data_IF_114182949666
#
_entry.id   IF_114182949666
#
_cell.length_a   1.000
_cell.length_b   1.000
_cell.length_c   1.000
_cell.angle_alpha   90.00
_cell.angle_beta   90.00
_cell.angle_gamma   90.00
#
_symmetry.space_group_name_H-M   'P 1'
#
loop_
_entity.id
_entity.type
_entity.pdbx_description
1 polymer ?
#
# COMPACT_ATOMS: atom_id res chain seq x y z
N UNK A 1 -42.45 -4.98 69.12
CA UNK A 1 -41.86 -2.81 69.25
C UNK A 1 -42.16 -2.40 68.09
N UNK A 2 -42.85 -0.85 68.49
CA UNK A 2 -42.75 0.08 68.67
C UNK A 2 -41.69 1.27 68.02
N UNK A 3 -42.39 2.01 67.44
CA UNK A 3 -43.49 2.92 67.61
C UNK A 3 -43.24 4.47 66.18
N UNK A 4 -44.80 4.56 65.79
CA UNK A 4 -45.11 5.51 65.05
C UNK A 4 -44.23 7.12 65.56
N UNK A 5 -44.74 8.25 65.43
CA UNK A 5 -44.57 8.66 64.06
C UNK A 5 -44.73 9.59 63.12
N UNK A 6 -45.25 10.41 62.09
CA UNK A 6 -45.24 11.42 61.71
C UNK A 6 -44.16 12.65 61.10
N UNK A 7 -44.49 12.53 59.48
CA UNK A 7 -44.36 13.82 58.60
C UNK A 7 -45.27 15.39 58.96
N UNK A 8 -45.39 16.27 57.81
CA UNK A 8 -44.12 16.62 57.10
C UNK A 8 -44.11 18.36 56.88
N UNK A 9 -43.40 18.74 55.91
CA UNK A 9 -43.15 20.10 55.24
C UNK A 9 -42.96 21.03 55.26
N UNK A 10 -41.96 22.15 54.44
CA UNK A 10 -41.92 23.19 53.82
C UNK A 10 -40.49 24.25 54.77
N UNK A 11 -39.98 25.18 53.82
CA UNK A 11 -39.91 26.50 53.50
C UNK A 11 -39.57 27.13 54.77
N UNK A 12 -38.75 28.51 54.66
CA UNK A 12 -38.54 29.54 53.90
C UNK A 12 -36.92 30.16 53.47
N UNK A 13 -37.20 31.33 52.85
CA UNK A 13 -36.25 32.63 52.80
C UNK A 13 -35.62 33.06 53.39
N UNK A 14 -34.20 33.74 53.11
CA UNK A 14 -34.29 34.93 52.61
C UNK A 14 -32.79 35.83 53.49
N UNK A 15 -32.49 36.74 52.81
CA UNK A 15 -31.77 37.75 53.08
C UNK A 15 -30.45 38.39 54.08
N UNK A 16 -29.25 39.37 53.96
CA UNK A 16 -29.07 39.86 52.86
C UNK A 16 -28.09 40.79 53.11
N UNK A 17 -27.02 41.05 52.56
CA UNK A 17 -25.66 42.66 52.28
C UNK A 17 -25.12 43.19 53.73
N UNK A 18 -23.99 43.41 53.76
CA UNK A 18 -23.27 44.81 53.00
C UNK A 18 -21.96 45.32 53.65
N UNK A 19 -21.07 46.29 53.11
CA UNK A 19 -20.32 46.41 51.85
C UNK A 19 -18.80 46.84 51.78
N UNK A 20 -17.96 47.00 51.39
CA UNK A 20 -17.64 48.73 50.73
C UNK A 20 -16.19 48.53 50.28
N UNK A 21 -15.77 49.94 49.67
CA UNK A 21 -14.70 50.19 49.07
C UNK A 21 -14.53 50.28 47.31
N UNK A 22 -14.13 51.53 47.43
CA UNK A 22 -13.71 52.19 45.72
C UNK A 22 -12.08 52.30 46.02
N UNK A 23 -11.37 52.65 44.91
CA UNK A 23 -11.17 54.05 44.24
C UNK A 23 -10.25 53.73 42.90
N UNK A 24 -10.26 54.64 41.57
CA UNK A 24 -9.40 54.19 40.50
C UNK A 24 -8.11 53.88 40.47
N UNK A 25 -7.28 53.92 39.71
CA UNK A 25 -6.45 54.17 38.42
C UNK A 25 -5.46 54.58 38.60
N UNK A 26 -4.48 53.68 37.94
CA UNK A 26 -3.40 54.01 36.90
C UNK A 26 -2.91 53.27 35.97
N UNK A 27 -2.83 54.43 34.71
CA UNK A 27 -2.47 53.78 33.38
C UNK A 27 -0.56 53.83 33.13
N UNK A 28 -0.77 52.29 32.71
CA UNK A 28 0.48 51.75 32.30
C UNK A 28 0.32 50.42 31.15
N UNK A 29 0.94 50.84 29.71
CA UNK A 29 0.16 50.38 28.33
C UNK A 29 1.52 49.40 28.12
N UNK A 30 1.10 48.03 27.27
CA UNK A 30 1.66 47.22 26.61
C UNK A 30 1.13 46.15 25.68
N UNK A 31 0.47 46.52 24.95
CA UNK A 31 0.35 45.36 23.91
C UNK A 31 -0.96 44.79 23.45
N UNK A 32 -2.18 45.42 22.65
CA UNK A 32 -2.95 44.53 22.43
C UNK A 32 -2.11 42.75 22.41
N UNK A 33 -3.48 42.06 22.30
CA UNK A 33 -2.76 40.64 21.64
C UNK A 33 -4.05 40.23 21.21
N UNK A 34 -5.21 40.84 20.24
CA UNK A 34 -6.22 40.46 19.46
C UNK A 34 -5.82 39.12 18.46
N UNK A 35 -5.49 37.84 19.05
CA UNK A 35 -5.25 36.71 18.30
C UNK A 35 -6.69 35.58 18.20
N UNK A 36 -7.46 36.58 17.26
CA UNK A 36 -8.15 35.57 16.35
C UNK A 36 -8.67 34.58 16.31
N UNK A 37 -9.28 33.69 17.47
CA UNK A 37 -9.52 32.53 17.33
C UNK A 37 -10.87 32.03 17.50
N UNK A 38 -11.49 32.71 16.19
CA UNK A 38 -12.66 32.74 15.74
C UNK A 38 -13.07 31.70 14.75
N UNK A 39 -12.14 31.82 14.03
CA UNK A 39 -12.29 31.16 12.29
C UNK A 39 -12.27 29.72 12.42
N UNK A 40 -11.41 28.87 13.17
CA UNK A 40 -11.13 27.29 13.38
C UNK A 40 -12.10 26.83 13.73
N UNK A 41 -13.56 27.01 13.66
CA UNK A 41 -14.94 26.64 13.47
C UNK A 41 -15.95 26.62 12.79
N UNK A 42 -15.27 26.86 11.40
CA UNK A 42 -16.19 26.82 9.93
C UNK A 42 -16.81 25.34 9.28
N UNK A 43 -15.59 24.50 10.07
CA UNK A 43 -16.67 22.92 9.88
C UNK A 43 -16.26 22.18 11.02
N UNK A 44 -17.16 20.92 10.83
CA UNK A 44 -16.54 19.80 12.35
C UNK A 44 -15.56 19.11 11.46
N UNK A 45 -14.68 18.90 12.58
CA UNK A 45 -13.36 18.05 12.21
C UNK A 45 -13.67 16.74 11.23
N UNK A 46 -14.47 15.98 11.49
CA UNK A 46 -14.74 15.22 10.45
C UNK A 46 -14.96 15.62 8.97
N UNK A 47 -15.32 16.71 9.14
CA UNK A 47 -15.10 17.05 7.28
C UNK A 47 -14.16 17.74 6.45
N UNK A 48 -13.55 18.64 7.97
CA UNK A 48 -12.14 18.67 7.30
C UNK A 48 -11.25 17.58 7.38
N UNK A 49 -11.34 16.45 8.46
CA UNK A 49 -10.14 15.39 7.80
C UNK A 49 -10.79 14.70 6.36
N UNK A 50 -11.79 14.74 6.01
CA UNK A 50 -12.93 14.20 4.92
C UNK A 50 -12.15 14.81 3.21
N UNK A 51 -11.78 16.36 3.38
CA UNK A 51 -11.71 17.28 2.85
C UNK A 51 -9.74 16.97 2.26
N UNK A 52 -8.95 16.88 3.28
CA UNK A 52 -7.51 16.51 3.54
C UNK A 52 -7.79 15.17 2.41
N UNK A 53 -8.32 14.16 2.93
CA UNK A 53 -8.31 12.76 1.85
C UNK A 53 -8.50 12.88 0.39
N UNK A 54 -9.69 13.91 0.17
CA UNK A 54 -10.26 13.93 -1.27
C UNK A 54 -9.45 14.90 -1.68
N UNK A 55 -8.47 15.76 -1.21
CA UNK A 55 -7.10 16.60 -1.86
C UNK A 55 -6.40 15.65 -2.26
N UNK A 56 -5.89 14.52 -1.22
CA UNK A 56 -4.95 13.91 -1.55
C UNK A 56 -4.82 13.18 -2.82
N UNK A 57 -6.58 12.38 -3.03
CA UNK A 57 -6.75 12.04 -3.89
C UNK A 57 -6.90 12.59 -5.22
N UNK A 58 -7.10 13.98 -5.01
CA UNK A 58 -7.48 15.00 -6.25
C UNK A 58 -5.60 15.18 -7.18
N UNK A 59 -4.73 15.65 -6.07
CA UNK A 59 -3.36 16.42 -6.15
C UNK A 59 -2.99 14.78 -6.84
N UNK A 60 -2.87 14.11 -6.64
CA UNK A 60 -2.98 12.14 -6.65
C UNK A 60 -2.98 12.15 -8.31
N UNK A 61 -4.44 12.25 -8.77
CA UNK A 61 -5.34 12.12 -10.08
C UNK A 61 -3.87 12.89 -10.87
N UNK A 62 -3.86 14.54 -10.52
CA UNK A 62 -2.81 15.61 -11.46
C UNK A 62 -1.77 15.21 -11.71
N UNK A 63 -1.13 14.80 -10.79
CA UNK A 63 0.34 13.82 -10.76
C UNK A 63 0.20 12.84 -11.20
N UNK A 64 -0.81 11.83 -11.57
CA UNK A 64 -0.68 11.00 -12.73
C UNK A 64 -1.01 11.20 -13.93
N UNK A 65 -1.80 12.00 -13.71
CA UNK A 65 -1.42 12.93 -15.15
C UNK A 65 -0.51 13.95 -16.07
N UNK A 66 0.08 14.51 -14.45
CA UNK A 66 1.35 15.48 -15.14
C UNK A 66 2.58 14.33 -15.31
N UNK A 67 2.57 13.18 -14.71
CA UNK A 67 3.47 12.52 -15.29
C UNK A 67 3.68 11.62 -16.86
N UNK A 68 2.04 11.65 -17.01
CA UNK A 68 2.05 10.98 -18.36
C UNK A 68 2.34 11.63 -19.55
N UNK A 69 1.93 13.55 -19.38
CA UNK A 69 2.14 14.46 -19.85
C UNK A 69 3.65 14.78 -20.43
N UNK A 70 4.37 14.71 -18.86
CA UNK A 70 5.82 14.81 -18.64
C UNK A 70 6.89 13.88 -19.21
N UNK A 71 6.08 12.70 -19.65
CA UNK A 71 6.96 10.97 -20.29
C UNK A 71 6.41 11.82 -22.28
N UNK A 72 5.24 12.39 -22.34
CA UNK A 72 4.84 12.77 -23.73
C UNK A 72 5.90 13.30 -24.08
N UNK A 73 6.44 14.41 -23.32
CA UNK A 73 7.20 15.48 -24.12
C UNK A 73 8.44 15.23 -23.43
N UNK A 74 8.92 14.05 -23.26
CA UNK A 74 10.17 14.02 -22.80
C UNK A 74 11.46 14.22 -23.71
N UNK A 75 12.15 14.66 -23.92
CA UNK A 75 13.32 14.59 -25.12
C UNK A 75 14.93 14.07 -24.61
N UNK A 76 15.06 13.74 -23.17
CA UNK A 76 16.27 13.30 -22.64
C UNK A 76 15.52 12.33 -21.78
N UNK A 77 16.60 11.12 -21.27
CA UNK A 77 16.37 10.35 -20.48
C UNK A 77 16.11 10.55 -19.05
N UNK A 78 17.00 11.58 -18.40
CA UNK A 78 16.75 12.25 -16.82
C UNK A 78 15.04 12.39 -17.01
N UNK A 79 14.44 12.87 -18.22
CA UNK A 79 12.74 13.40 -17.84
C UNK A 79 12.01 12.87 -17.72
N UNK A 80 12.29 11.49 -18.59
CA UNK A 80 11.31 10.16 -18.12
C UNK A 80 11.89 9.76 -16.52
N UNK A 81 13.16 9.97 -16.32
CA UNK A 81 13.10 9.59 -14.87
C UNK A 81 12.59 10.21 -13.72
N UNK A 82 12.49 11.90 -14.02
CA UNK A 82 11.16 12.70 -13.18
C UNK A 82 10.21 12.11 -13.81
N UNK A 83 9.87 11.93 -14.50
CA UNK A 83 8.33 12.05 -15.13
C UNK A 83 8.05 10.62 -14.30
N UNK A 84 8.22 9.30 -14.37
CA UNK A 84 8.13 8.13 -14.27
C UNK A 84 8.20 7.29 -13.27
N UNK A 85 9.80 8.15 -12.77
CA UNK A 85 9.66 7.93 -11.57
C UNK A 85 9.18 8.84 -10.34
N UNK A 86 10.00 10.20 -10.07
CA UNK A 86 9.82 10.62 -8.98
C UNK A 86 8.12 11.32 -9.23
N UNK A 87 7.84 11.96 -10.15
CA UNK A 87 6.25 12.45 -10.13
C UNK A 87 5.06 11.59 -9.60
N UNK A 88 5.05 10.07 -10.48
CA UNK A 88 4.81 8.70 -10.50
C UNK A 88 4.88 8.16 -8.52
N UNK A 89 5.74 8.22 -8.00
CA UNK A 89 6.21 7.88 -7.18
C UNK A 89 5.44 8.88 -6.20
N UNK A 90 5.23 10.03 -6.32
CA UNK A 90 4.56 10.99 -5.32
C UNK A 90 3.20 10.77 -5.56
N UNK A 91 2.62 10.80 -6.42
CA UNK A 91 1.35 10.23 -7.29
C UNK A 91 0.87 8.89 -6.33
N UNK A 92 1.47 8.04 -6.50
CA UNK A 92 1.45 6.47 -5.74
C UNK A 92 1.08 7.02 -4.26
N UNK A 93 2.39 7.58 -3.62
CA UNK A 93 2.48 7.71 -2.53
C UNK A 93 1.28 8.46 -1.78
N UNK A 94 0.69 9.64 -2.23
CA UNK A 94 -0.27 9.97 -2.10
C UNK A 94 -1.66 9.59 -2.18
N UNK A 95 -1.91 8.16 -2.46
CA UNK A 95 -3.18 7.69 -2.61
C UNK A 95 -2.88 6.14 -2.28
N UNK A 96 -2.04 5.03 -2.28
CA UNK A 96 -1.64 4.28 -1.92
C UNK A 96 -1.93 3.84 -0.28
N UNK A 97 -1.88 4.43 0.80
CA UNK A 97 -2.19 4.45 1.87
C UNK A 97 -3.29 4.56 2.64
N UNK A 98 -4.04 4.94 1.29
CA UNK A 98 -5.60 5.07 1.40
C UNK A 98 -6.76 4.41 1.35
N UNK A 99 -6.07 3.85 -0.38
CA UNK A 99 -6.57 2.76 -1.01
C UNK A 99 -6.70 1.38 0.23
N UNK A 100 -5.72 1.00 0.60
CA UNK A 100 -5.57 -0.03 1.47
C UNK A 100 -6.21 0.29 2.92
N UNK A 101 -6.00 1.31 3.21
CA UNK A 101 -6.61 1.52 5.07
C UNK A 101 -8.49 1.90 4.69
N UNK A 102 -9.14 1.96 3.45
CA UNK A 102 -10.45 2.47 3.75
C UNK A 102 -11.12 0.93 3.98
N UNK A 103 -11.17 -0.05 2.84
CA UNK A 103 -11.85 -1.43 2.96
C UNK A 103 -11.67 -1.77 4.09
N UNK A 104 -10.45 -2.02 4.94
CA UNK A 104 -9.77 -2.50 6.10
C UNK A 104 -11.12 -1.62 7.77
N UNK A 105 -11.64 -0.16 7.28
CA UNK A 105 -12.31 -0.21 8.09
C UNK A 105 -14.35 -0.36 7.89
N UNK A 106 -14.48 -0.57 6.79
CA UNK A 106 -15.90 -1.09 6.12
C UNK A 106 -15.73 -2.68 6.34
N UNK A 107 -14.58 -3.51 6.53
CA UNK A 107 -14.92 -4.83 6.53
C UNK A 107 -14.66 -5.71 8.27
N UNK A 108 -14.88 -5.80 8.81
CA UNK A 108 -14.24 -6.41 10.45
C UNK A 108 -14.17 -7.84 9.58
N UNK A 109 -15.09 -8.71 9.35
CA UNK A 109 -15.14 -10.12 9.51
C UNK A 109 -14.29 -11.14 8.24
N UNK A 110 -14.65 -9.93 7.13
CA UNK A 110 -13.35 -10.43 5.92
C UNK A 110 -12.48 -9.61 5.22
N UNK A 111 -11.74 -9.53 6.37
CA UNK A 111 -10.66 -7.99 6.10
C UNK A 111 -9.71 -8.53 5.40
N UNK A 112 -9.34 -9.50 5.23
CA UNK A 112 -8.01 -10.46 4.57
C UNK A 112 -9.05 -9.99 3.06
N UNK A 113 -10.24 -10.85 2.75
CA UNK A 113 -10.50 -11.04 1.58
C UNK A 113 -11.07 -9.28 0.86
N UNK A 114 -11.55 -8.48 1.34
CA UNK A 114 -11.38 -7.32 1.09
C UNK A 114 -10.30 -6.41 0.88
N UNK A 115 -9.38 -6.68 1.64
CA UNK A 115 -8.28 -6.16 1.17
C UNK A 115 -7.63 -6.77 -0.24
N UNK A 116 -7.41 -7.92 -0.21
CA UNK A 116 -7.18 -8.82 -1.14
C UNK A 116 -7.85 -8.65 -2.63
N UNK A 117 -9.15 -7.99 -2.74
CA UNK A 117 -9.81 -8.20 -3.71
C UNK A 117 -9.42 -6.30 -4.27
N UNK A 118 -9.20 -5.30 -3.36
CA UNK A 118 -9.08 -4.46 -3.67
C UNK A 118 -7.42 -4.00 -3.93
N UNK A 119 -6.41 -4.64 -3.74
CA UNK A 119 -5.10 -4.83 -3.87
C UNK A 119 -4.92 -5.88 -5.10
N UNK A 120 -5.62 -6.60 -5.50
CA UNK A 120 -5.80 -7.44 -6.48
C UNK A 120 -6.63 -6.64 -8.01
N UNK A 121 -6.97 -5.70 -8.09
CA UNK A 121 -7.93 -4.68 -8.83
C UNK A 121 -6.21 -4.18 -9.24
N UNK A 122 -5.03 -3.75 -8.82
CA UNK A 122 -3.94 -3.41 -9.01
C UNK A 122 -3.29 -4.10 -9.83
N UNK A 123 -3.37 -5.17 -9.77
CA UNK A 123 -2.65 -6.30 -10.77
C UNK A 123 -3.41 -6.39 -11.95
N UNK A 124 -4.82 -6.51 -11.95
CA UNK A 124 -5.78 -6.50 -12.90
C UNK A 124 -5.67 -5.29 -14.14
N UNK A 125 -5.85 -4.12 -13.40
CA UNK A 125 -4.87 -3.25 -13.97
C UNK A 125 -3.44 -3.04 -14.79
N UNK A 126 -2.87 -3.34 -13.59
CA UNK A 126 -1.17 -3.55 -14.33
C UNK A 126 -1.58 -4.48 -15.64
N UNK A 127 -2.16 -5.92 -15.61
CA UNK A 127 -2.17 -6.88 -17.04
C UNK A 127 -3.17 -6.21 -18.10
N UNK A 128 -3.95 -5.43 -17.84
CA UNK A 128 -4.65 -4.65 -18.87
C UNK A 128 -4.42 -3.63 -19.27
N UNK A 129 -3.61 -2.32 -18.64
CA UNK A 129 -2.49 -1.61 -18.98
C UNK A 129 -1.78 -2.30 -19.90
N UNK A 130 -0.66 -2.99 -19.89
CA UNK A 130 0.63 -4.05 -20.45
C UNK A 130 -0.12 -4.19 -22.14
N UNK A 131 -2.05 -4.73 -21.97
CA UNK A 131 -2.20 -5.39 -23.67
C UNK A 131 -2.67 -3.72 -24.24
N UNK A 132 -3.23 -2.95 -23.58
CA UNK A 132 -4.08 -1.59 -24.36
C UNK A 132 -2.64 -0.92 -24.71
N UNK A 133 -1.37 -0.64 -23.53
CA UNK A 133 -0.28 0.19 -24.57
C UNK A 133 0.44 -0.68 -25.18
N UNK A 134 0.44 -1.87 -25.35
CA UNK A 134 1.43 -2.75 -26.07
C UNK A 134 0.03 -2.76 -27.87
N UNK A 135 -0.95 -2.63 -27.44
CA UNK A 135 -1.62 -2.41 -29.05
C UNK A 135 -1.38 -1.15 -29.19
N UNK A 136 -1.39 0.19 -28.61
CA UNK A 136 -1.54 0.99 -28.96
C UNK A 136 0.26 1.84 -29.53
N UNK A 137 0.87 0.82 -28.51
CA UNK A 137 2.57 1.31 -29.57
C UNK A 137 2.86 0.70 -30.85
N UNK A 138 1.69 -0.58 -30.74
CA UNK A 138 1.70 -1.14 -32.55
C UNK A 138 0.96 0.17 -33.49
N UNK A 139 0.51 0.68 -33.10
CA UNK A 139 -0.46 2.03 -34.06
C UNK A 139 -0.21 3.48 -34.05
N UNK A 140 0.06 4.16 -32.80
CA UNK A 140 0.29 4.91 -32.65
C UNK A 140 1.59 5.77 -32.11
N UNK A 141 2.27 6.45 -31.94
CA UNK A 141 3.56 7.06 -31.84
C UNK A 141 3.40 7.30 -30.75
N UNK A 142 4.83 7.10 -29.88
CA UNK A 142 4.80 6.96 -28.19
C UNK A 142 4.60 8.09 -27.93
N UNK A 143 4.55 9.18 -28.09
CA UNK A 143 3.76 10.51 -27.91
C UNK A 143 2.22 10.40 -27.44
N UNK A 144 1.34 10.17 -28.84
CA UNK A 144 0.17 9.99 -28.73
C UNK A 144 -0.43 8.48 -28.04
N UNK A 145 0.61 7.98 -27.84
CA UNK A 145 0.12 6.69 -26.71
C UNK A 145 -0.08 6.78 -25.27
N UNK A 146 1.15 8.15 -24.97
CA UNK A 146 1.39 8.55 -23.40
C UNK A 146 0.04 9.53 -23.42
N UNK A 147 -0.37 9.97 -24.65
CA UNK A 147 -1.76 11.45 -24.25
C UNK A 147 -2.59 10.86 -24.04
N UNK A 148 -3.16 9.92 -24.83
CA UNK A 148 -4.71 8.62 -24.65
C UNK A 148 -4.53 8.40 -23.50
N UNK A 149 -3.63 7.48 -22.87
CA UNK A 149 -3.28 7.15 -21.38
C UNK A 149 -3.62 7.68 -20.56
N UNK A 150 -3.26 8.84 -20.77
CA UNK A 150 -3.26 10.23 -20.02
C UNK A 150 -4.60 10.63 -19.47
N UNK A 151 -5.37 10.79 -20.73
CA UNK A 151 -7.10 11.05 -21.13
C UNK A 151 -7.78 9.65 -19.89
N UNK A 152 -7.21 8.44 -19.87
CA UNK A 152 -7.76 7.05 -19.81
C UNK A 152 -7.58 7.18 -17.96
N UNK A 153 -6.85 7.80 -18.16
CA UNK A 153 -6.30 7.70 -16.20
C UNK A 153 -6.88 9.08 -15.76
N UNK A 154 -7.45 9.75 -16.54
CA UNK A 154 -7.82 11.09 -15.42
C UNK A 154 -9.05 11.00 -15.81
N UNK A 155 -10.23 10.23 -16.48
CA UNK A 155 -11.41 9.47 -16.00
C UNK A 155 -11.06 8.83 -15.38
N UNK A 156 -10.64 7.34 -15.23
CA UNK A 156 -10.52 6.26 -14.21
C UNK A 156 -10.64 7.26 -12.89
N UNK A 157 -9.28 7.86 -12.42
CA UNK A 157 -9.17 8.50 -11.15
C UNK A 157 -10.47 9.31 -10.95
N UNK A 158 -11.03 9.82 -11.64
CA UNK A 158 -11.97 11.09 -11.63
C UNK A 158 -13.60 10.10 -10.93
N UNK A 159 -13.56 8.84 -11.73
CA UNK A 159 -14.85 7.92 -11.32
C UNK A 159 -14.12 7.60 -10.06
N UNK A 160 -13.16 7.06 -9.55
CA UNK A 160 -12.48 6.88 -8.15
C UNK A 160 -12.68 8.09 -7.54
N UNK A 161 -12.50 9.17 -7.52
CA UNK A 161 -13.05 10.33 -6.58
C UNK A 161 -14.45 10.51 -6.23
N UNK A 162 -15.05 10.33 -7.21
CA UNK A 162 -16.88 10.36 -7.15
C UNK A 162 -17.33 8.89 -6.01
N UNK A 163 -16.73 7.63 -6.60
CA UNK A 163 -16.94 6.80 -5.97
C UNK A 163 -16.46 6.19 -4.39
N UNK A 164 -15.40 7.12 -3.94
CA UNK A 164 -14.84 6.86 -2.53
C UNK A 164 -15.81 6.77 -1.66
N UNK A 165 -15.57 6.56 -0.43
CA UNK A 165 -16.59 7.05 0.98
C UNK A 165 -15.89 6.59 2.12
N UNK A 166 -16.02 7.00 3.28
CA UNK A 166 -15.42 6.67 4.63
C UNK A 166 -16.20 5.30 4.82
N UNK A 167 -15.52 4.35 6.15
CA UNK A 167 -16.07 3.73 6.37
C UNK A 167 -16.78 3.89 8.17
N UNK A 168 -17.74 3.33 8.36
CA UNK A 168 -18.76 3.54 9.75
C UNK A 168 -17.71 3.56 10.74
N UNK A 169 -16.92 4.64 11.06
CA UNK A 169 -15.84 4.60 12.15
C UNK A 169 -14.42 5.41 11.78
N UNK A 170 -14.56 5.74 10.92
CA UNK A 170 -13.40 6.12 10.54
C UNK A 170 -12.84 8.02 10.54
N UNK A 171 -14.11 8.16 11.06
CA UNK A 171 -14.36 9.62 11.53
C UNK A 171 -13.82 9.58 13.38
N UNK A 172 -14.40 8.71 13.45
CA UNK A 172 -13.56 8.41 15.24
C UNK A 172 -12.23 8.43 15.49
N UNK A 173 -11.77 7.21 14.12
CA UNK A 173 -10.73 7.08 14.03
C UNK A 173 -9.33 8.29 14.30
N UNK A 174 -9.87 9.12 13.47
CA UNK A 174 -9.41 10.55 12.95
C UNK A 174 -9.25 11.31 14.49
N UNK A 175 -10.38 11.39 14.72
CA UNK A 175 -10.10 12.31 16.06
C UNK A 175 -9.54 11.58 17.67
N UNK A 176 -9.35 10.69 17.41
CA UNK A 176 -8.39 10.38 18.54
C UNK A 176 -6.86 10.34 18.05
N UNK A 177 -6.75 10.93 17.18
CA UNK A 177 -5.83 10.63 16.61
C UNK A 177 -4.31 12.30 16.95
N UNK A 178 -4.71 12.07 18.27
CA UNK A 178 -3.54 13.37 18.76
C UNK A 178 -2.35 12.70 18.99
N UNK A 179 -1.19 13.09 18.38
CA UNK A 179 0.12 13.20 18.40
C UNK A 179 0.47 11.79 17.62
N UNK A 180 -0.01 10.93 17.25
CA UNK A 180 0.71 9.59 16.27
C UNK A 180 1.84 9.86 15.44
N UNK A 181 3.14 9.54 16.23
CA UNK A 181 3.96 9.91 15.51
C UNK A 181 4.39 9.37 13.87
N UNK A 182 5.68 9.94 13.60
CA UNK A 182 6.24 9.46 12.32
C UNK A 182 5.86 7.85 12.07
N UNK A 183 6.68 7.33 13.40
CA UNK A 183 7.21 5.92 13.76
C UNK A 183 7.31 6.20 15.42
N UNK A 184 7.15 4.86 15.75
CA UNK A 184 6.54 4.52 17.00
C UNK A 184 8.18 4.24 17.37
N UNK A 185 8.93 4.90 18.16
CA UNK A 185 9.97 4.54 18.53
C UNK A 185 10.41 2.96 19.76
N UNK A 186 9.36 2.90 19.95
CA UNK A 186 9.07 1.26 20.41
C UNK A 186 8.61 0.20 19.61
N UNK A 187 7.98 0.51 18.51
CA UNK A 187 8.16 -0.20 17.44
C UNK A 187 9.54 -1.22 16.82
N UNK A 188 10.40 0.43 16.89
CA UNK A 188 12.25 0.13 15.98
C UNK A 188 12.85 -0.87 17.18
N UNK A 189 12.60 -0.95 18.58
CA UNK A 189 13.23 -1.86 19.47
C UNK A 189 12.80 -3.14 19.40
N UNK A 190 11.89 -3.17 18.88
CA UNK A 190 11.20 -4.93 18.75
C UNK A 190 11.91 -5.44 17.48
N UNK A 191 12.51 -7.06 18.35
CA UNK A 191 13.41 -7.66 16.86
C UNK A 191 12.24 -8.11 15.98
N UNK A 192 10.96 -8.70 16.92
CA UNK A 192 9.76 -9.33 15.61
C UNK A 192 9.78 -7.63 14.47
N UNK A 193 9.56 -6.91 14.63
CA UNK A 193 9.59 -5.91 14.00
C UNK A 193 10.59 -5.72 12.92
N UNK A 194 12.00 -5.63 13.00
CA UNK A 194 13.23 -6.19 11.96
C UNK A 194 12.81 -6.91 11.21
N UNK A 195 12.41 -8.10 11.69
CA UNK A 195 12.08 -9.69 11.44
C UNK A 195 11.33 -9.88 9.89
N UNK A 196 10.22 -8.76 10.31
CA UNK A 196 9.00 -8.78 9.51
C UNK A 196 9.09 -7.75 8.71
N UNK A 197 10.35 -6.58 8.83
CA UNK A 197 10.78 -5.50 7.72
C UNK A 197 11.29 -5.71 7.35
N UNK A 198 11.97 -7.08 6.91
CA UNK A 198 13.63 -7.85 6.66
C UNK A 198 12.73 -8.88 5.51
N UNK A 199 11.89 -9.64 6.28
CA UNK A 199 11.60 -10.74 5.33
C UNK A 199 10.50 -9.99 4.25
N UNK A 200 9.72 -8.95 4.32
CA UNK A 200 9.08 -8.43 3.47
C UNK A 200 10.15 -7.63 2.24
N UNK A 201 11.10 -7.07 3.14
CA UNK A 201 12.16 -6.55 1.99
C UNK A 201 12.27 -7.24 0.92
N UNK A 202 13.13 -8.61 1.54
CA UNK A 202 13.67 -9.47 0.85
C UNK A 202 12.59 -10.44 0.04
N UNK A 203 10.77 -10.68 0.39
CA UNK A 203 10.25 -10.92 -0.36
C UNK A 203 10.10 -10.26 -1.97
N UNK A 204 10.21 -8.95 -1.72
CA UNK A 204 10.40 -7.93 -2.77
C UNK A 204 11.23 -7.74 -3.80
N UNK A 205 12.96 -8.36 -3.26
CA UNK A 205 14.11 -8.58 -4.40
C UNK A 205 13.57 -9.50 -5.38
N UNK A 206 13.36 -10.68 -4.51
CA UNK A 206 12.96 -11.96 -5.50
C UNK A 206 11.69 -11.75 -6.79
N UNK A 207 10.65 -10.77 -6.02
CA UNK A 207 9.13 -11.15 -6.63
C UNK A 207 9.53 -10.19 -8.44
N UNK A 208 10.31 -8.81 -8.34
CA UNK A 208 10.25 -8.32 -9.11
C UNK A 208 11.08 -8.81 -10.50
N UNK A 209 12.43 -9.87 -10.11
CA UNK A 209 12.84 -10.76 -11.22
C UNK A 209 12.21 -11.63 -12.52
N UNK A 210 11.66 -12.02 -12.12
CA UNK A 210 10.43 -13.01 -12.94
C UNK A 210 9.41 -11.99 -13.56
N UNK A 211 9.16 -11.09 -12.89
CA UNK A 211 8.19 -9.75 -13.19
C UNK A 211 8.31 -9.01 -14.66
N UNK A 212 9.46 -8.69 -14.23
CA UNK A 212 10.37 -7.93 -15.27
C UNK A 212 10.92 -8.61 -16.46
N UNK A 213 12.27 -9.32 -16.25
CA UNK A 213 12.46 -10.20 -17.14
C UNK A 213 11.84 -11.26 -17.87
N UNK A 214 10.14 -11.63 -17.63
CA UNK A 214 9.57 -12.50 -18.70
C UNK A 214 9.52 -12.01 -20.23
N UNK A 215 8.87 -11.07 -20.39
CA UNK A 215 9.70 -10.73 -21.96
C UNK A 215 10.27 -10.86 -22.84
N UNK A 216 11.62 -10.55 -22.09
CA UNK A 216 13.29 -10.86 -22.41
C UNK A 216 13.26 -12.52 -22.60
N UNK A 217 13.14 -12.97 -21.31
CA UNK A 217 13.04 -14.78 -21.28
C UNK A 217 12.70 -15.85 -22.34
N UNK A 218 10.56 -14.75 -22.24
CA UNK A 218 9.76 -15.49 -23.45
C UNK A 218 10.96 -15.04 -24.96
N UNK A 219 11.29 -14.21 -25.07
CA UNK A 219 11.55 -13.38 -26.12
C UNK A 219 13.43 -14.46 -26.92
N UNK A 220 13.83 -14.76 -25.64
CA UNK A 220 15.18 -15.38 -26.01
C UNK A 220 14.74 -16.79 -25.90
N UNK A 221 14.09 -17.13 -25.71
CA UNK A 221 14.09 -19.26 -25.38
C UNK A 221 13.24 -19.38 -26.75
N UNK A 222 11.55 -18.90 -27.34
CA UNK A 222 10.81 -19.21 -27.92
C UNK A 222 10.45 -18.02 -29.43
N UNK A 223 11.34 -18.24 -30.04
CA UNK A 223 11.10 -17.69 -31.40
C UNK A 223 10.23 -17.20 -32.48
N UNK A 224 9.10 -16.83 -31.37
CA UNK A 224 8.13 -16.29 -32.00
C UNK A 224 7.42 -15.39 -32.84
N UNK A 225 7.30 -15.17 -34.16
CA UNK A 225 7.20 -14.27 -35.02
C UNK A 225 6.09 -12.96 -34.55
N UNK A 226 5.40 -13.32 -33.72
CA UNK A 226 3.98 -12.23 -32.97
C UNK A 226 4.35 -11.49 -31.77
N UNK A 227 4.53 -10.56 -32.17
CA UNK A 227 5.08 -9.30 -30.87
C UNK A 227 3.71 -10.09 -29.38
N UNK A 228 2.91 -10.22 -29.67
CA UNK A 228 2.07 -10.73 -28.29
C UNK A 228 1.87 -11.71 -27.87
N UNK A 229 3.04 -13.03 -28.17
CA UNK A 229 2.98 -14.38 -27.06
C UNK A 229 3.88 -13.73 -26.26
N UNK A 230 4.58 -12.44 -27.05
CA UNK A 230 5.97 -12.44 -25.68
C UNK A 230 5.51 -11.33 -24.38
N UNK A 231 4.54 -10.47 -24.43
CA UNK A 231 3.69 -10.30 -23.35
C UNK A 231 2.68 -10.87 -22.87
N UNK A 232 2.23 -11.78 -23.25
CA UNK A 232 0.93 -12.69 -22.63
C UNK A 232 1.13 -13.61 -21.57
N UNK A 233 2.44 -14.10 -21.04
CA UNK A 233 2.97 -14.68 -20.20
C UNK A 233 2.77 -13.43 -18.97
N UNK A 234 2.99 -11.90 -18.84
CA UNK A 234 3.40 -11.45 -18.12
C UNK A 234 2.06 -10.43 -18.17
N UNK A 235 1.32 -10.66 -18.87
CA UNK A 235 -0.20 -10.63 -18.67
C UNK A 235 -1.11 -11.20 -17.73
N UNK A 236 -0.68 -12.36 -18.04
CA UNK A 236 -1.77 -13.71 -17.19
C UNK A 236 -0.63 -13.67 -15.99
N UNK A 237 0.33 -13.46 -16.08
CA UNK A 237 1.02 -13.10 -14.35
C UNK A 237 0.33 -12.21 -13.82
N UNK A 238 -0.06 -10.80 -14.33
CA UNK A 238 -1.25 -10.17 -13.53
C UNK A 238 -2.14 -10.30 -13.59
N UNK A 239 -3.33 -11.40 -14.01
CA UNK A 239 -4.43 -11.59 -13.95
C UNK A 239 -4.60 -12.18 -12.70
N UNK A 240 -3.22 -13.26 -12.88
CA UNK A 240 -3.56 -14.53 -11.81
C UNK A 240 -3.04 -13.93 -10.15
N UNK A 241 -2.70 -12.71 -10.37
CA UNK A 241 -1.83 -11.66 -9.14
C UNK A 241 -3.15 -11.29 -8.60
N UNK A 242 -4.17 -11.05 -9.58
CA UNK A 242 -5.72 -10.14 -8.95
C UNK A 242 -6.50 -11.39 -8.40
N UNK A 243 -6.41 -12.47 -8.96
CA UNK A 243 -7.13 -13.41 -8.43
C UNK A 243 -6.35 -13.83 -6.88
N UNK A 244 -4.73 -14.06 -7.07
CA UNK A 244 -4.35 -14.76 -6.45
C UNK A 244 -4.51 -13.77 -4.84
N UNK A 245 -4.14 -12.85 -5.22
CA UNK A 245 -4.42 -11.73 -3.97
C UNK A 245 -6.25 -11.77 -2.83
N UNK A 246 -7.11 -12.38 -3.62
CA UNK A 246 -8.13 -12.82 -3.28
C UNK A 246 -8.44 -14.06 -1.99
N UNK A 247 -7.65 -14.85 -2.78
CA UNK A 247 -8.03 -15.92 -2.37
C UNK A 247 -6.86 -16.29 -1.27
N UNK A 248 -5.50 -15.75 -1.24
CA UNK A 248 -4.53 -15.36 -0.32
C UNK A 248 -5.60 -14.68 1.26
N UNK A 249 -6.27 -13.74 0.72
CA UNK A 249 -6.53 -12.85 1.32
C UNK A 249 -8.06 -14.00 2.39
N UNK A 250 -8.67 -14.47 1.33
CA UNK A 250 -9.46 -15.32 1.96
C UNK A 250 -8.95 -16.77 2.74
N UNK A 251 -7.71 -17.02 2.50
CA UNK A 251 -6.59 -18.23 3.47
C UNK A 251 -6.12 -17.53 4.32
N UNK A 252 -5.61 -16.28 4.44
CA UNK A 252 -5.41 -15.16 6.12
C UNK A 252 -6.23 -14.81 6.68
N UNK A 253 -7.15 -14.83 5.86
CA UNK A 253 -8.84 -15.02 7.15
C UNK A 253 -9.25 -16.65 7.78
N UNK A 254 -8.51 -17.27 7.64
CA UNK A 254 -9.00 -19.40 8.19
C UNK A 254 -7.58 -19.39 8.98
N UNK A 255 -6.25 -19.23 8.06
CA UNK A 255 -5.13 -19.86 9.03
C UNK A 255 -4.35 -18.99 9.84
N UNK A 256 -4.69 -17.25 9.64
CA UNK A 256 -3.63 -16.35 10.14
C UNK A 256 -2.41 -15.64 8.87
N UNK A 257 -2.81 -14.52 8.32
CA UNK A 257 -1.98 -13.93 7.37
C UNK A 257 -0.36 -14.13 7.76
N UNK A 258 0.15 -14.01 8.56
CA UNK A 258 1.79 -14.39 8.92
C UNK A 258 1.94 -16.12 8.20
N UNK A 259 1.04 -17.25 8.11
CA UNK A 259 0.81 -18.37 8.03
C UNK A 259 0.59 -18.47 5.81
N UNK A 260 -0.25 -17.84 5.54
CA UNK A 260 -0.96 -17.50 4.62
C UNK A 260 0.30 -16.70 3.50
N UNK A 261 0.67 -15.95 4.52
CA UNK A 261 2.50 -15.10 3.42
C UNK A 261 3.43 -16.40 3.38
N UNK A 262 3.70 -16.62 3.92
CA UNK A 262 4.59 -18.57 4.03
C UNK A 262 4.59 -19.11 3.51
N UNK A 263 3.54 -19.90 3.18
CA UNK A 263 3.01 -20.36 2.11
C UNK A 263 2.67 -19.47 0.86
N UNK A 264 2.28 -18.77 0.56
CA UNK A 264 2.24 -17.78 -0.82
C UNK A 264 3.87 -17.71 -1.32
N UNK A 265 4.53 -17.13 -0.28
CA UNK A 265 6.25 -16.59 -0.84
C UNK A 265 6.88 -18.36 -0.88
N UNK A 266 6.41 -19.30 0.09
CA UNK A 266 6.97 -20.86 -0.45
C UNK A 266 6.65 -21.35 -1.92
N UNK A 267 5.43 -21.27 -2.52
CA UNK A 267 5.06 -21.47 -3.76
C UNK A 267 5.57 -20.40 -4.56
N UNK A 268 5.77 -19.81 -4.17
CA UNK A 268 6.33 -18.54 -5.49
C UNK A 268 8.23 -18.60 -5.56
N UNK A 269 8.84 -19.09 -4.20
CA UNK A 269 10.11 -19.65 -4.41
C UNK A 269 10.29 -20.93 -5.31
N UNK A 270 9.65 -21.72 -5.17
CA UNK A 270 9.64 -22.62 -5.73
C UNK A 270 9.28 -22.60 -6.94
N UNK A 271 7.93 -22.40 -7.51
CA UNK A 271 7.91 -22.41 -8.74
C UNK A 271 8.99 -21.37 -9.90
N UNK A 272 9.65 -20.08 -9.02
CA UNK A 272 10.96 -19.92 -9.64
C UNK A 272 12.57 -20.81 -9.45
N UNK A 273 12.47 -21.61 -8.43
CA UNK A 273 13.45 -22.94 -8.56
C UNK A 273 13.22 -23.76 -9.66
N UNK A 274 11.81 -24.59 -9.38
CA UNK A 274 11.65 -25.73 -10.06
C UNK A 274 11.04 -25.31 -10.94
N UNK A 275 10.17 -24.70 -11.64
CA UNK A 275 9.67 -24.39 -12.83
C UNK A 275 10.09 -23.71 -14.05
N UNK A 276 10.54 -22.02 -13.40
CA UNK A 276 11.03 -21.29 -14.20
C UNK A 276 12.43 -21.23 -14.79
N UNK A 277 13.31 -22.26 -13.44
CA UNK A 277 14.41 -22.57 -14.14
C UNK A 277 14.83 -23.88 -15.22
N UNK A 278 13.25 -24.61 -15.78
CA UNK A 278 13.67 -25.10 -16.53
C UNK A 278 12.51 -24.72 -17.68
N UNK A 279 11.66 -24.02 -17.81
CA UNK A 279 11.06 -23.40 -18.70
C UNK A 279 11.26 -23.09 -20.41
N UNK A 280 11.66 -24.06 -20.30
CA UNK A 280 12.77 -23.80 -22.16
C UNK A 280 11.07 -24.36 -23.11
N UNK A 281 9.68 -24.35 -22.76
CA UNK A 281 8.63 -24.11 -23.96
C UNK A 281 7.48 -22.91 -23.40
N UNK A 282 7.27 -22.73 -24.05
CA UNK A 282 5.85 -21.91 -23.66
C UNK A 282 4.81 -22.55 -23.01
N UNK A 283 4.23 -23.52 -23.01
CA UNK A 283 3.51 -24.50 -22.02
C UNK A 283 3.75 -24.43 -20.82
N UNK A 284 5.50 -24.41 -20.40
CA UNK A 284 6.09 -24.35 -19.34
C UNK A 284 6.29 -23.23 -18.69
N UNK A 285 6.40 -21.59 -19.34
CA UNK A 285 6.20 -20.30 -19.22
C UNK A 285 4.71 -19.93 -18.51
N UNK A 286 3.90 -20.41 -19.06
CA UNK A 286 2.32 -20.22 -19.06
C UNK A 286 2.08 -20.47 -17.57
N UNK A 287 2.64 -21.85 -17.55
CA UNK A 287 1.86 -22.75 -16.06
C UNK A 287 3.21 -22.22 -14.84
N UNK A 288 4.28 -21.29 -15.19
CA UNK A 288 4.70 -20.65 -14.35
C UNK A 288 4.35 -19.29 -13.77
N UNK A 289 3.71 -18.47 -15.24
CA UNK A 289 2.98 -17.44 -15.32
C UNK A 289 1.65 -17.32 -14.40
N UNK A 290 1.09 -18.63 -14.69
CA UNK A 290 -0.13 -18.97 -13.69
C UNK A 290 0.34 -18.76 -12.04
N UNK A 291 1.36 -19.79 -11.60
CA UNK A 291 1.28 -20.36 -10.65
C UNK A 291 2.20 -19.03 -9.42
N UNK A 292 3.21 -18.68 -10.23
CA UNK A 292 4.24 -17.04 -9.78
C UNK A 292 3.45 -16.21 -10.07
N UNK A 293 2.19 -15.80 -10.58
CA UNK A 293 1.40 -14.72 -10.72
C UNK A 293 0.79 -14.74 -9.48
N UNK A 294 -0.04 -15.79 -8.94
CA UNK A 294 -1.14 -16.22 -7.99
C UNK A 294 -0.66 -16.22 -6.84
N UNK A 295 0.70 -16.62 -6.62
CA UNK A 295 1.22 -16.40 -5.13
C UNK A 295 2.45 -15.39 -5.10
N UNK A 296 3.06 -15.31 -6.02
CA UNK A 296 4.25 -13.79 -5.69
C UNK A 296 3.42 -12.92 -5.38
N UNK A 297 2.54 -12.28 -5.64
CA UNK A 297 2.30 -10.88 -5.54
C UNK A 297 1.33 -10.86 -4.46
N UNK A 298 1.06 -11.90 -3.55
CA UNK A 298 0.36 -11.87 -2.09
C UNK A 298 1.09 -10.95 -0.92
N UNK A 299 2.07 -10.19 -1.00
CA UNK A 299 2.53 -10.00 -0.16
C UNK A 299 1.60 -8.63 0.37
N UNK A 300 1.92 -7.97 -0.69
CA UNK A 300 0.98 -6.57 -0.66
C UNK A 300 -0.17 -6.67 -0.32
N UNK A 301 -1.63 -7.54 -0.36
CA UNK A 301 -2.24 -8.20 0.57
C UNK A 301 -2.69 -8.26 1.72
N UNK A 302 -1.25 -8.82 2.67
CA UNK A 302 -1.53 -9.83 3.38
C UNK A 302 -0.11 -8.48 4.06
N UNK A 303 0.72 -7.36 3.98
CA UNK A 303 1.04 -6.89 4.68
C UNK A 303 0.89 -6.19 5.66
N UNK A 304 -1.15 -5.24 5.47
CA UNK A 304 -1.74 -4.82 6.38
C UNK A 304 -2.09 -5.91 7.50
N UNK A 305 -3.06 -6.76 6.97
CA UNK A 305 -3.37 -8.09 7.95
C UNK A 305 -2.37 -8.43 9.07
N UNK A 306 -1.07 -8.90 8.42
CA UNK A 306 -0.10 -9.10 9.41
C UNK A 306 0.23 -7.92 10.31
N UNK A 307 0.68 -6.52 9.66
CA UNK A 307 1.02 -5.54 10.78
C UNK A 307 -0.52 -5.51 11.65
N UNK A 308 -1.17 -5.89 11.15
CA UNK A 308 -3.07 -5.54 12.60
C UNK A 308 -2.63 -7.15 13.46
N UNK A 309 -1.88 -7.71 13.27
CA UNK A 309 -1.97 -9.44 13.95
C UNK A 309 -0.81 -9.15 14.82
N UNK A 310 0.03 -8.60 14.38
CA UNK A 310 1.17 -8.63 15.13
C UNK A 310 1.33 -7.82 15.97
N UNK A 311 0.86 -5.93 15.94
CA UNK A 311 1.51 -4.99 16.34
C UNK A 311 0.20 -4.27 16.86
N UNK A 312 -1.30 -4.73 16.52
CA UNK A 312 -2.48 -4.29 16.73
C UNK A 312 -3.09 -2.98 16.00
N UNK A 313 -3.92 -2.68 15.59
CA UNK A 313 -5.05 -1.65 15.24
C UNK A 313 -4.63 -0.30 15.05
N UNK A 314 -4.15 0.67 16.17
CA UNK A 314 -3.73 2.19 16.55
C UNK A 314 -3.69 2.68 15.27
N UNK A 315 -1.57 2.14 15.25
CA UNK A 315 -1.07 3.11 14.35
C UNK A 315 -1.22 2.06 12.90
N UNK A 316 -1.94 1.49 11.98
CA UNK A 316 -1.79 0.85 11.43
C UNK A 316 -1.55 1.20 9.95
N UNK A 317 -1.92 2.53 9.92
CA UNK A 317 -1.37 3.11 9.02
C UNK A 317 0.26 3.82 8.56
N UNK A 318 0.91 3.62 9.87
CA UNK A 318 1.93 4.74 10.03
C UNK A 318 2.46 3.05 9.97
N UNK A 319 2.66 2.12 10.69
CA UNK A 319 2.77 0.80 10.29
C UNK A 319 3.04 0.51 9.16
N UNK A 320 2.03 0.19 8.33
CA UNK A 320 2.23 -0.13 6.66
C UNK A 320 3.04 0.63 6.01
N UNK A 321 2.89 1.99 5.77
CA UNK A 321 3.80 2.77 5.62
C UNK A 321 5.52 2.47 6.24
N UNK A 322 5.93 2.39 7.20
CA UNK A 322 6.97 2.00 7.60
C UNK A 322 7.54 0.57 6.96
N UNK A 323 7.07 -0.44 6.78
CA UNK A 323 7.39 -1.32 5.93
C UNK A 323 7.54 -1.50 4.75
N UNK A 324 6.16 -0.49 4.03
CA UNK A 324 6.61 -0.49 2.56
C UNK A 324 8.06 0.66 2.39
N UNK A 325 8.10 1.52 3.68
CA UNK A 325 9.74 2.00 3.26
C UNK A 325 10.98 0.85 3.27
N UNK A 326 10.86 -0.09 4.13
CA UNK A 326 12.56 -1.25 4.05
C UNK A 326 11.95 -2.13 3.04
N UNK A 327 10.68 -1.72 1.84
CA UNK A 327 10.49 -2.58 1.40
C UNK A 327 11.24 -1.55 -0.31
N UNK A 328 11.37 -0.41 -0.06
CA UNK A 328 11.66 0.15 -0.97
C UNK A 328 13.65 -0.25 -1.74
N UNK A 329 14.17 -0.73 -1.02
CA UNK A 329 15.66 -0.90 -1.70
C UNK A 329 15.26 -2.28 -2.62
N UNK A 330 14.52 -3.14 -1.76
CA UNK A 330 13.76 -4.07 -3.44
C UNK A 330 13.32 -3.64 -4.09
N UNK A 331 12.02 -2.82 -4.09
CA UNK A 331 11.55 -2.19 -5.48
C UNK A 331 12.94 -1.22 -6.05
N UNK A 332 13.45 -0.60 -5.80
CA UNK A 332 14.56 -0.41 -6.33
C UNK A 332 15.64 -1.35 -7.11
N UNK A 333 16.19 -2.19 -6.42
CA UNK A 333 17.26 -3.00 -6.73
C UNK A 333 17.36 -3.89 -7.49
N UNK A 334 16.30 -4.60 -7.20
CA UNK A 334 15.49 -5.72 -7.80
C UNK A 334 16.26 -6.15 -9.00
N UNK A 335 15.42 -5.82 -10.10
CA UNK A 335 15.80 -4.99 -11.63
C UNK A 335 17.22 -5.39 -11.88
N UNK A 336 17.62 -4.17 -11.27
CA UNK A 336 19.09 -3.74 -11.76
C UNK A 336 20.15 -4.86 -11.36
N UNK A 337 19.93 -5.56 -10.18
CA UNK A 337 20.83 -6.64 -9.73
C UNK A 337 20.72 -7.87 -10.33
N UNK A 338 19.18 -8.39 -11.17
CA UNK A 338 18.61 -9.31 -11.51
C UNK A 338 19.60 -9.08 -13.22
N UNK A 339 19.12 -7.52 -13.68
CA UNK A 339 19.76 -7.67 -14.93
C UNK A 339 21.93 -7.84 -15.25
N UNK A 340 22.59 -6.98 -14.17
CA UNK A 340 23.39 -7.42 -13.78
C UNK A 340 24.00 -8.97 -13.32
N UNK A 341 23.34 -9.53 -12.62
CA UNK A 341 23.52 -10.86 -12.54
C UNK A 341 23.58 -11.97 -13.91
N UNK A 342 22.67 -11.43 -15.17
CA UNK A 342 22.43 -11.97 -15.91
C UNK A 342 23.58 -11.75 -17.00
N UNK A 343 24.17 -10.32 -16.78
CA UNK A 343 24.98 -10.34 -17.66
C UNK A 343 26.32 -10.98 -17.13
N UNK A 344 26.87 -10.86 -16.20
CA UNK A 344 27.89 -11.42 -15.49
C UNK A 344 28.12 -12.91 -15.56
N UNK A 345 26.57 -13.43 -15.62
CA UNK A 345 26.96 -14.89 -16.29
C UNK A 345 26.48 -15.03 -17.49
N UNK A 346 27.18 -14.34 -18.47
CA UNK A 346 27.17 -14.59 -19.47
C UNK A 346 25.89 -14.83 -20.56
N UNK A 347 25.29 -14.06 -20.06
CA UNK A 347 23.06 -14.90 -20.58
C UNK A 347 22.87 -16.02 -19.90
N UNK A 348 23.42 -16.77 -18.92
CA UNK A 348 22.82 -17.82 -18.47
C UNK A 348 21.98 -17.37 -17.46
N UNK A 349 20.54 -17.55 -17.41
CA UNK A 349 19.30 -17.27 -16.89
C UNK A 349 19.45 -17.89 -15.07
N UNK A 350 19.72 -19.40 -15.57
CA UNK A 350 20.08 -19.99 -13.92
C UNK A 350 20.47 -19.11 -13.39
N UNK A 351 20.80 -17.95 -12.97
CA UNK A 351 21.70 -16.85 -12.31
C UNK A 351 20.89 -15.94 -11.33
N UNK A 352 20.07 -15.68 -12.38
CA UNK A 352 18.92 -14.56 -11.82
C UNK A 352 17.65 -14.93 -11.18
N UNK A 353 17.59 -16.49 -11.67
CA UNK A 353 15.85 -17.58 -11.41
C UNK A 353 16.80 -17.77 -10.28
N UNK A 354 17.77 -18.28 -10.02
CA UNK A 354 18.28 -18.64 -8.45
C UNK A 354 18.39 -17.60 -7.35
N UNK A 355 19.00 -16.39 -8.04
CA UNK A 355 18.69 -15.46 -6.91
C UNK A 355 17.53 -15.39 -6.42
N UNK A 356 16.57 -14.87 -7.36
CA UNK A 356 15.22 -14.24 -7.06
C UNK A 356 14.43 -14.96 -6.44
N UNK A 357 14.37 -16.42 -7.00
CA UNK A 357 13.93 -17.82 -5.64
C UNK A 357 14.89 -18.06 -4.23
N UNK A 358 16.05 -17.87 -4.03
CA UNK A 358 16.61 -17.91 -2.73
C UNK A 358 16.41 -17.03 -2.35
N UNK A 359 16.44 -15.38 -2.72
CA UNK A 359 15.97 -14.38 -1.50
C UNK A 359 14.27 -14.69 -0.83
N UNK A 360 14.06 -15.00 -1.81
CA UNK A 360 12.09 -15.14 -0.84
C UNK A 360 12.51 -16.54 -0.17
N UNK A 361 13.28 -17.55 -0.16
CA UNK A 361 13.40 -18.40 0.70
C UNK A 361 14.11 -17.66 1.69
N UNK A 362 15.17 -17.08 1.99
CA UNK A 362 15.64 -16.14 2.86
C UNK A 362 14.17 -15.72 3.67
N UNK A 363 13.25 -14.58 2.81
CA UNK A 363 12.74 -13.85 3.73
C UNK A 363 11.47 -15.39 4.30
N UNK A 364 11.24 -16.80 3.86
CA UNK A 364 10.45 -17.35 4.66
C UNK A 364 10.99 -17.42 5.95
N UNK A 365 12.15 -17.54 5.86
CA UNK A 365 13.33 -18.14 7.30
C UNK A 365 13.41 -17.03 8.05
N UNK A 366 13.24 -15.77 7.50
CA UNK A 366 13.24 -14.18 8.80
C UNK A 366 11.69 -14.18 9.21
N UNK A 367 10.75 -14.71 8.13
CA UNK A 367 9.42 -14.48 8.96
C UNK A 367 8.99 -15.64 10.02
N UNK A 368 9.39 -16.80 10.09
CA UNK A 368 9.90 -17.91 10.62
C UNK A 368 10.47 -17.51 11.86
N UNK A 369 11.43 -17.13 11.68
CA UNK A 369 12.37 -16.68 13.10
C UNK A 369 11.68 -15.48 13.76
N UNK A 370 11.45 -14.69 13.24
CA UNK A 370 10.56 -13.64 14.12
C UNK A 370 8.85 -14.05 14.83
N UNK A 371 8.45 -15.47 14.68
CA UNK A 371 7.25 -16.24 14.71
C UNK A 371 7.47 -16.92 16.19
N UNK A 372 8.66 -17.72 15.99
CA UNK A 372 9.00 -18.30 17.03
C UNK A 372 9.52 -17.41 17.73
N UNK A 373 10.51 -16.61 18.05
CA UNK A 373 11.30 -15.77 19.32
C UNK A 373 9.86 -15.28 19.57
N UNK A 374 8.31 -14.87 18.92
CA UNK A 374 7.41 -14.22 19.79
C UNK A 374 6.71 -15.45 20.17
N UNK A 375 6.83 -17.24 20.12
CA UNK A 375 6.06 -17.79 21.08
C UNK A 375 6.88 -18.37 22.29
N UNK A 376 8.41 -17.82 22.51
CA UNK A 376 9.06 -18.01 23.65
C UNK A 376 8.71 -16.80 24.46
N UNK A 377 7.77 -15.84 24.26
CA UNK A 377 7.75 -14.45 25.13
C UNK A 377 5.99 -15.00 25.62
#
# INVERSE_FOLDING_TARGET
MSATPTDPKQMDEGKVEATSGNILGTTALTSNYDNDDNDDKLYPENLRAWLVVLGCFMLSSMTLVSQLLGAAFSTKLWQLFLAQGVLQGLATGLCFPFVLAYPAQWFKRRRGLAIGIVAGGSSFGGGTAALILRAMLTKLSFRHTLLVYAGIHCVLMSIAICLVKEGPGGAAARAARRRVGLVDKRLVKDPIFWSVALSLGMCIFGFFSPYFFMPTYVAAHIPTSSPQYIVLPSSIMNYASALGRALVGLLADRIGPANAFMLAVFISASSQLLIWNFAYTYVTIMVFSVIFGATGGCFLALMTPLAAQLFGTENLAGLTGTFNFFMTPGNLAAAPISGALLAAAGGNWHAPIVWSGGVQVIAIGLMTYGLCERSEI
#
